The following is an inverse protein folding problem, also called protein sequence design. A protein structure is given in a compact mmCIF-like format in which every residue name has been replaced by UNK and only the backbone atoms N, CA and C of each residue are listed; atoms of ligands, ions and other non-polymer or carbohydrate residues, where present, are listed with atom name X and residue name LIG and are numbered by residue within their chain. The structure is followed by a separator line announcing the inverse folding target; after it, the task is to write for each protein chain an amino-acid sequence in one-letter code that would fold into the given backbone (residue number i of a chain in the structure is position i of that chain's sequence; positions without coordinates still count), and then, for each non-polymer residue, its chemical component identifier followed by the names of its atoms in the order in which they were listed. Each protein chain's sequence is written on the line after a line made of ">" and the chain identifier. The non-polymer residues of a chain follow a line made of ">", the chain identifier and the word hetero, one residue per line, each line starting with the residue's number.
data_IF_216330791425
#
_entry.id   IF_216330791425
#
_cell.length_a   1.000
_cell.length_b   1.000
_cell.length_c   1.000
_cell.angle_alpha   90.00
_cell.angle_beta   90.00
_cell.angle_gamma   90.00
#
_symmetry.space_group_name_H-M   'P 1'
#
loop_
_entity.id
_entity.type
_entity.pdbx_description
1 polymer ?
#
# COMPACT_ATOMS: atom_id res chain seq x y z
N UNK A 1 14.50 14.72 28.39
CA UNK A 1 15.37 13.97 27.33
C UNK A 1 14.36 14.52 26.06
N UNK A 2 15.12 15.08 25.36
CA UNK A 2 14.66 15.65 23.86
C UNK A 2 14.50 14.77 22.91
N UNK A 3 13.19 13.99 22.29
CA UNK A 3 13.08 12.64 21.73
C UNK A 3 13.62 13.45 20.30
N UNK A 4 14.25 12.38 19.56
CA UNK A 4 14.85 12.78 17.79
C UNK A 4 14.02 13.26 17.46
N UNK A 5 12.16 13.22 17.87
CA UNK A 5 11.31 13.94 17.05
C UNK A 5 11.00 15.36 16.93
N UNK A 6 11.95 15.76 17.85
CA UNK A 6 12.25 17.40 18.18
C UNK A 6 13.56 18.04 16.96
N UNK A 7 14.25 17.55 17.03
CA UNK A 7 15.66 18.10 15.88
C UNK A 7 15.04 17.79 14.69
N UNK A 8 13.94 16.97 14.34
CA UNK A 8 13.37 17.04 12.56
C UNK A 8 12.63 17.77 12.56
N UNK A 9 11.91 18.44 13.46
CA UNK A 9 10.76 19.65 12.81
C UNK A 9 10.90 20.45 12.12
N UNK A 10 10.46 20.59 10.86
CA UNK A 10 10.73 21.66 9.76
C UNK A 10 11.82 21.65 9.06
N UNK A 11 12.85 20.77 9.36
CA UNK A 11 13.24 20.77 8.51
C UNK A 11 13.56 19.85 6.91
N UNK A 12 13.97 20.28 5.90
CA UNK A 12 13.77 19.72 4.95
C UNK A 12 14.47 18.43 4.76
N UNK A 13 14.03 17.49 4.07
CA UNK A 13 14.12 16.50 3.54
C UNK A 13 15.22 15.97 2.44
N UNK A 14 16.58 15.63 2.02
CA UNK A 14 17.39 16.58 1.00
C UNK A 14 17.57 14.93 -0.24
N UNK A 15 17.63 13.98 0.76
CA UNK A 15 18.05 13.02 0.24
C UNK A 15 17.62 11.33 1.03
N UNK A 16 18.04 10.01 0.55
CA UNK A 16 17.22 9.30 0.63
C UNK A 16 17.53 8.73 2.69
N UNK A 17 18.92 8.51 3.50
CA UNK A 17 19.86 8.70 3.98
C UNK A 17 18.46 9.55 5.46
N UNK A 18 18.39 10.78 5.18
CA UNK A 18 17.46 11.71 6.02
C UNK A 18 16.28 11.27 5.96
N UNK A 19 15.32 10.81 4.97
CA UNK A 19 14.11 10.48 5.07
C UNK A 19 14.15 9.15 5.46
N UNK A 20 15.44 7.76 5.60
CA UNK A 20 15.02 7.09 6.37
C UNK A 20 15.10 7.17 8.12
N UNK A 21 15.53 8.87 8.39
CA UNK A 21 15.78 8.70 10.06
C UNK A 21 14.09 9.53 10.38
N UNK A 22 13.34 9.78 9.60
CA UNK A 22 11.65 9.71 9.66
C UNK A 22 10.63 8.61 9.64
N UNK A 23 11.48 7.34 9.99
CA UNK A 23 10.71 5.78 10.24
C UNK A 23 10.47 6.44 11.27
N UNK A 24 8.83 5.81 11.93
CA UNK A 24 8.52 5.55 13.00
C UNK A 24 7.45 4.44 12.75
N UNK A 25 7.45 3.27 13.20
CA UNK A 25 6.65 2.24 12.92
C UNK A 25 6.07 1.65 14.53
N UNK A 26 6.03 2.77 15.05
CA UNK A 26 5.09 2.58 16.47
C UNK A 26 3.41 2.13 16.12
N UNK A 27 3.01 2.46 14.92
CA UNK A 27 1.58 1.83 15.04
C UNK A 27 1.84 0.56 14.82
N UNK A 28 2.56 -0.08 13.33
CA UNK A 28 2.53 -1.41 13.07
C UNK A 28 2.90 -2.55 14.37
N UNK A 29 3.95 -1.87 14.65
CA UNK A 29 4.60 -2.65 16.22
C UNK A 29 3.92 -2.75 16.99
N UNK A 30 2.80 -2.04 17.13
CA UNK A 30 1.50 -2.11 18.51
C UNK A 30 0.54 -3.51 17.86
N UNK A 31 0.52 -3.68 16.41
CA UNK A 31 -0.39 -4.57 16.30
C UNK A 31 0.41 -6.02 15.85
N UNK A 32 -0.15 -7.04 15.83
CA UNK A 32 -0.26 -8.60 15.46
C UNK A 32 0.07 -9.13 14.40
N UNK A 33 0.88 -9.44 13.99
CA UNK A 33 1.19 -10.40 12.27
C UNK A 33 0.36 -11.53 12.46
N UNK A 34 -0.28 -12.02 11.68
CA UNK A 34 -0.44 -13.60 11.22
C UNK A 34 0.54 -14.86 11.42
N UNK A 35 -0.07 -15.36 12.68
CA UNK A 35 1.39 -16.08 12.89
C UNK A 35 2.01 -17.25 11.91
N UNK A 36 1.29 -17.37 10.97
CA UNK A 36 0.96 -18.13 9.64
C UNK A 36 1.95 -17.61 8.92
N UNK A 37 2.35 -16.44 8.86
CA UNK A 37 3.23 -15.64 7.57
C UNK A 37 4.50 -16.02 8.34
N UNK A 38 5.45 -15.89 7.33
CA UNK A 38 6.56 -15.67 7.56
C UNK A 38 7.78 -14.46 7.47
N UNK A 39 8.74 -14.05 9.12
CA UNK A 39 9.16 -13.07 9.26
C UNK A 39 9.75 -12.20 7.76
N UNK A 40 10.09 -12.95 7.44
CA UNK A 40 11.12 -12.02 6.01
C UNK A 40 10.36 -11.88 4.80
N UNK A 41 8.76 -11.87 5.05
CA UNK A 41 8.03 -11.36 3.55
C UNK A 41 7.79 -12.01 3.02
N UNK A 42 8.35 -13.37 2.91
CA UNK A 42 8.01 -13.99 1.10
C UNK A 42 6.53 -14.70 1.32
N UNK A 43 5.78 -14.15 1.95
CA UNK A 43 4.42 -14.94 2.06
C UNK A 43 3.54 -14.21 0.44
N UNK A 44 3.50 -15.09 -0.35
CA UNK A 44 3.07 -14.29 -1.39
C UNK A 44 2.02 -15.19 -2.19
N UNK A 45 1.73 -16.00 -1.51
CA UNK A 45 0.56 -17.19 -2.10
C UNK A 45 -0.95 -16.59 -2.16
N UNK A 46 -1.64 -17.00 -2.42
CA UNK A 46 -3.16 -16.63 -2.28
C UNK A 46 -3.51 -17.52 -0.97
N UNK A 47 -4.22 -17.18 0.06
CA UNK A 47 -4.89 -18.07 1.01
C UNK A 47 -5.65 -17.61 1.75
N UNK A 48 -5.98 -17.94 2.64
CA UNK A 48 -7.09 -17.42 3.91
C UNK A 48 -6.37 -16.94 4.76
N UNK A 49 -6.89 -15.86 5.70
CA UNK A 49 -6.32 -15.23 6.90
C UNK A 49 -6.76 -15.56 7.66
N UNK A 50 -6.86 -16.26 8.77
CA UNK A 50 -7.85 -16.22 9.92
C UNK A 50 -7.22 -15.39 11.26
N UNK A 51 -6.01 -15.10 11.43
CA UNK A 51 -5.37 -14.56 12.38
C UNK A 51 -4.77 -13.08 12.22
N UNK A 52 -4.40 -12.34 12.98
CA UNK A 52 -3.50 -11.70 12.73
C UNK A 52 -3.71 -10.18 12.08
N UNK A 53 -3.36 -8.66 11.95
CA UNK A 53 -3.50 -7.69 11.71
C UNK A 53 -3.40 -7.34 10.15
N UNK A 54 -1.95 -8.58 10.32
CA UNK A 54 -1.65 -8.08 9.31
C UNK A 54 -1.03 -8.60 8.66
N UNK A 55 -0.51 -9.29 7.29
CA UNK A 55 0.52 -10.41 6.82
C UNK A 55 2.12 -9.61 6.53
N UNK A 56 3.17 -9.70 6.86
CA UNK A 56 4.20 -9.01 6.23
C UNK A 56 4.57 -9.70 5.14
N UNK A 57 4.57 -8.69 4.27
CA UNK A 57 5.46 -8.85 1.96
C UNK A 57 6.34 -7.73 2.08
N UNK A 58 6.62 -8.35 1.18
CA UNK A 58 8.12 -7.32 0.33
C UNK A 58 7.75 -7.63 -0.84
N UNK A 59 7.77 -6.11 -0.74
CA UNK A 59 6.66 -5.84 -2.25
C UNK A 59 8.02 -6.90 -4.16
N UNK A 60 7.42 -6.70 -4.86
CA UNK A 60 8.03 -7.20 -6.06
C UNK A 60 7.90 -6.15 -6.56
N UNK A 61 9.72 -5.86 -7.19
CA UNK A 61 9.88 -4.23 -8.03
C UNK A 61 9.80 -4.21 -9.27
N UNK A 62 8.86 -3.52 -9.59
CA UNK A 62 9.02 -3.18 -10.90
C UNK A 62 9.88 -3.48 -11.72
N UNK A 63 10.76 -4.04 -12.83
CA UNK A 63 11.98 -4.00 -13.89
C UNK A 63 11.83 -2.63 -14.55
N UNK A 64 13.19 -1.82 -14.52
CA UNK A 64 13.65 -0.87 -15.34
C UNK A 64 12.56 0.21 -14.95
N UNK A 65 12.25 0.78 -13.51
CA UNK A 65 11.78 1.75 -13.33
C UNK A 65 11.77 3.07 -13.61
N UNK A 66 10.73 3.52 -14.54
CA UNK A 66 10.90 4.80 -14.90
C UNK A 66 10.25 6.22 -14.22
N UNK A 67 10.98 7.18 -13.53
CA UNK A 67 9.86 8.07 -12.48
C UNK A 67 8.92 9.12 -13.41
N UNK A 68 7.41 9.10 -13.16
CA UNK A 68 6.39 9.76 -14.33
C UNK A 68 6.29 11.02 -13.32
N UNK A 69 5.88 10.75 -12.39
CA UNK A 69 5.11 12.22 -11.41
C UNK A 69 5.77 11.88 -9.98
N UNK A 70 5.37 13.05 -8.71
CA UNK A 70 5.41 13.47 -7.68
C UNK A 70 4.15 14.43 -7.19
N UNK A 71 3.67 14.14 -6.52
CA UNK A 71 2.37 15.62 -6.01
C UNK A 71 3.79 16.82 -5.66
N UNK A 72 3.80 17.96 -6.53
CA UNK A 72 4.67 18.56 -5.30
C UNK A 72 4.10 19.32 -4.06
N UNK A 73 2.57 19.50 -4.09
CA UNK A 73 1.70 19.88 -2.64
C UNK A 73 2.18 18.94 -1.66
N UNK A 74 2.41 17.45 -1.92
CA UNK A 74 2.38 16.95 -0.94
C UNK A 74 3.47 16.53 -0.29
N UNK A 75 4.79 17.22 -1.07
CA UNK A 75 6.16 17.19 -0.97
C UNK A 75 6.40 17.86 -0.43
N UNK A 76 5.97 19.52 -0.40
CA UNK A 76 6.06 20.32 0.28
C UNK A 76 5.28 20.18 1.85
N UNK A 77 4.31 19.98 1.84
CA UNK A 77 3.66 19.69 3.03
C UNK A 77 4.28 18.51 3.93
N UNK A 78 4.93 17.36 3.58
CA UNK A 78 6.05 16.58 3.91
C UNK A 78 7.26 17.05 4.43
N UNK A 79 7.66 18.03 3.59
CA UNK A 79 9.14 18.82 4.02
C UNK A 79 9.75 17.78 3.48
N UNK A 80 9.40 17.48 1.83
CA UNK A 80 10.38 16.70 0.76
C UNK A 80 10.81 17.32 0.39
N UNK A 81 12.25 17.52 -0.02
CA UNK A 81 12.86 17.86 -1.35
C UNK A 81 12.52 17.42 -2.83
N UNK A 82 12.19 18.09 -3.90
CA UNK A 82 12.15 17.36 -5.03
C UNK A 82 13.10 16.63 -5.16
N UNK A 83 14.88 16.99 -5.01
CA UNK A 83 15.70 16.22 -5.52
C UNK A 83 15.75 14.92 -5.11
N UNK A 84 14.73 14.08 -3.65
CA UNK A 84 14.56 12.80 -3.66
C UNK A 84 14.36 12.02 -4.86
N UNK A 85 13.38 12.24 -5.95
CA UNK A 85 13.21 12.29 -7.18
C UNK A 85 14.17 11.81 -8.41
N UNK A 86 15.55 12.26 -7.40
CA UNK A 86 16.72 11.89 -8.19
C UNK A 86 17.67 11.13 -7.57
N UNK A 87 17.42 10.90 -6.54
CA UNK A 87 18.10 9.99 -5.39
C UNK A 87 17.28 8.49 -6.03
N UNK A 88 18.42 7.89 -6.52
CA UNK A 88 18.61 6.30 -6.92
C UNK A 88 18.04 5.27 -5.66
N UNK A 89 18.33 5.30 -4.61
CA UNK A 89 17.81 4.67 -3.59
C UNK A 89 16.48 5.10 -3.08
N UNK A 90 15.80 5.86 -3.02
CA UNK A 90 14.55 6.73 -2.94
C UNK A 90 13.35 6.29 -4.21
N UNK A 91 14.25 6.06 -5.43
CA UNK A 91 13.52 5.45 -6.41
C UNK A 91 13.40 3.97 -6.82
N UNK A 92 14.34 3.26 -6.34
CA UNK A 92 14.41 1.75 -6.09
C UNK A 92 13.22 1.61 -4.92
N UNK A 93 13.45 2.41 -3.81
CA UNK A 93 12.16 1.60 -2.75
C UNK A 93 10.79 2.47 -2.86
N UNK A 94 10.40 2.78 -4.08
CA UNK A 94 9.58 3.67 -4.01
C UNK A 94 8.91 2.95 -5.62
N UNK A 95 9.37 2.27 -6.18
CA UNK A 95 9.53 0.99 -7.41
C UNK A 95 9.33 0.02 -6.79
N UNK A 96 9.72 -0.58 -5.79
CA UNK A 96 9.09 -1.88 -4.96
C UNK A 96 10.40 -2.79 -4.25
N UNK A 97 11.46 -2.05 -4.91
CA UNK A 97 12.83 -2.61 -4.14
C UNK A 97 13.56 -2.02 -2.63
N UNK A 98 12.70 -2.53 -1.75
CA UNK A 98 12.89 -1.95 -0.50
C UNK A 98 14.34 -2.56 0.11
N UNK A 99 14.56 -3.83 -0.60
CA UNK A 99 15.98 -3.92 -0.11
C UNK A 99 17.48 -2.68 0.67
N UNK A 100 16.61 -1.87 -0.77
CA UNK A 100 17.35 -0.15 -0.42
C UNK A 100 17.72 0.39 1.12
N UNK A 101 16.37 -0.49 1.69
CA UNK A 101 16.19 0.32 2.96
C UNK A 101 17.23 0.48 3.92
N UNK A 102 17.36 1.29 4.42
CA UNK A 102 18.68 1.56 5.40
C UNK A 102 17.77 1.79 6.70
N UNK A 103 18.36 1.43 7.70
CA UNK A 103 18.10 1.30 9.07
C UNK A 103 18.03 2.90 9.29
N UNK A 104 16.78 3.52 10.16
CA UNK A 104 15.76 2.56 11.10
C UNK A 104 14.25 2.07 10.68
N UNK A 105 14.70 1.79 8.77
CA UNK A 105 13.66 1.73 7.98
C UNK A 105 13.66 0.36 8.19
N UNK A 106 12.35 -0.56 8.00
CA UNK A 106 12.00 -2.17 7.50
C UNK A 106 12.22 -2.26 6.08
N UNK A 107 13.12 -3.75 6.13
CA UNK A 107 13.17 -3.48 4.81
C UNK A 107 11.89 -4.77 4.23
N UNK A 108 10.92 -4.73 5.05
CA UNK A 108 9.76 -5.45 5.30
C UNK A 108 8.83 -4.97 5.22
N UNK A 109 7.55 -4.73 4.49
CA UNK A 109 6.30 -4.01 4.67
C UNK A 109 5.01 -4.77 4.86
N UNK A 110 4.03 -5.00 4.67
CA UNK A 110 2.93 -5.54 5.17
C UNK A 110 1.68 -4.75 4.25
N UNK A 111 0.92 -6.11 4.16
CA UNK A 111 -0.81 -6.49 3.72
C UNK A 111 -1.86 -6.47 5.04
N UNK A 112 -3.08 -5.88 5.15
CA UNK A 112 -3.72 -5.79 5.51
C UNK A 112 -4.88 -6.54 5.27
N UNK A 113 -5.21 -7.59 5.65
CA UNK A 113 -6.93 -8.26 5.89
C UNK A 113 -7.89 -7.09 5.84
N UNK A 114 -9.31 -7.13 5.32
CA UNK A 114 -10.66 -6.81 5.38
C UNK A 114 -12.03 -7.71 4.93
N UNK A 115 -12.56 -7.45 5.11
CA UNK A 115 -13.89 -7.92 5.22
C UNK A 115 -14.71 -7.09 3.64
N UNK A 116 -15.38 -7.65 2.73
CA UNK A 116 -15.45 -7.09 1.64
C UNK A 116 -17.78 -6.73 2.01
N UNK A 117 -18.17 -6.13 2.55
CA UNK A 117 -19.56 -5.38 2.58
C UNK A 117 -20.25 -4.78 2.04
N UNK A 118 -21.25 -4.88 1.38
CA UNK A 118 -22.02 -3.96 0.70
C UNK A 118 -23.16 -3.93 1.65
N UNK A 119 -23.65 -2.78 2.06
CA UNK A 119 -24.63 -2.27 2.86
C UNK A 119 -25.24 -3.93 4.37
N UNK A 120 -23.85 -3.76 4.94
CA UNK A 120 -23.98 -4.96 6.52
C UNK A 120 -23.83 -6.46 5.78
N UNK A 121 -23.55 -6.44 4.74
CA UNK A 121 -23.69 -8.14 4.07
C UNK A 121 -22.44 -8.31 4.09
N UNK A 122 -21.80 -9.53 4.54
CA UNK A 122 -20.39 -9.76 4.08
C UNK A 122 -20.37 -11.09 3.02
N UNK A 123 -19.95 -10.90 1.44
CA UNK A 123 -19.64 -11.29 0.36
C UNK A 123 -18.95 -12.47 0.70
N UNK A 124 -18.60 -13.75 1.23
CA UNK A 124 -17.86 -14.58 1.07
C UNK A 124 -18.27 -15.41 -0.42
N UNK A 125 -18.62 -15.31 -1.08
CA UNK A 125 -18.83 -15.93 -2.19
C UNK A 125 -17.68 -15.31 -3.36
N UNK A 126 -17.76 -14.41 -2.94
CA UNK A 126 -16.19 -13.45 -3.81
C UNK A 126 -15.19 -14.19 -2.89
N UNK A 127 -14.94 -14.31 -2.13
CA UNK A 127 -13.64 -15.09 -1.75
C UNK A 127 -13.45 -16.45 -2.52
N UNK A 128 -12.14 -16.72 -3.43
CA UNK A 128 -11.87 -18.00 -3.75
C UNK A 128 -11.81 -19.41 -2.99
N UNK A 129 -11.47 -18.58 -1.06
CA UNK A 129 -11.75 -20.10 -0.58
C UNK A 129 -13.11 -20.41 -0.11
N UNK A 130 -14.22 -19.33 -0.05
CA UNK A 130 -15.41 -19.75 0.52
C UNK A 130 -15.44 -19.27 1.88
N UNK A 131 -14.23 -18.39 2.36
CA UNK A 131 -14.22 -18.25 3.97
C UNK A 131 -14.45 -16.72 4.11
N UNK A 132 -14.33 -15.90 3.12
CA UNK A 132 -14.50 -14.68 3.42
C UNK A 132 -13.14 -14.29 4.45
N UNK A 133 -12.15 -15.09 4.28
CA UNK A 133 -10.58 -15.07 4.80
C UNK A 133 -9.66 -14.35 3.63
N UNK A 134 -9.73 -14.20 3.00
CA UNK A 134 -9.27 -14.18 1.19
C UNK A 134 -9.22 -12.60 1.27
N UNK A 135 -9.60 -11.83 1.59
CA UNK A 135 -9.61 -10.28 1.54
C UNK A 135 -9.10 -9.49 1.89
N UNK A 136 -8.57 -8.51 1.58
CA UNK A 136 -7.71 -7.60 1.98
C UNK A 136 -6.48 -6.86 1.03
N UNK A 137 -5.50 -6.31 1.06
CA UNK A 137 -4.49 -5.51 -0.36
C UNK A 137 -4.24 -6.38 -1.06
N UNK A 138 -4.20 -6.74 -1.82
CA UNK A 138 -4.29 -7.55 -3.11
C UNK A 138 -3.06 -7.58 -3.42
N UNK A 139 -2.87 -6.56 -3.89
CA UNK A 139 -1.82 -5.61 -4.80
C UNK A 139 -1.25 -4.25 -3.99
N UNK A 140 -1.43 -3.90 -2.82
CA UNK A 140 -1.40 -3.13 -1.99
C UNK A 140 -0.24 -3.33 -1.24
N UNK A 141 0.70 -2.62 -0.57
CA UNK A 141 1.95 -3.57 0.59
C UNK A 141 2.20 -1.89 0.89
N UNK A 142 1.86 -2.05 2.03
CA UNK A 142 2.78 -0.80 2.92
C UNK A 142 4.03 -0.86 3.33
N UNK A 143 4.53 -0.09 3.25
CA UNK A 143 6.04 -0.05 3.23
C UNK A 143 7.20 0.79 4.13
N UNK A 144 6.60 1.97 4.24
CA UNK A 144 6.85 2.85 5.33
C UNK A 144 5.91 4.00 6.50
N UNK A 145 6.28 3.81 7.67
CA UNK A 145 5.44 4.59 8.64
C UNK A 145 6.57 5.23 9.15
N UNK A 146 6.03 6.78 9.04
CA UNK A 146 7.52 7.94 10.16
C UNK A 146 6.55 9.12 10.01
N UNK A 147 7.04 9.96 10.92
CA UNK A 147 6.58 11.10 11.36
C UNK A 147 7.14 11.80 10.32
N UNK A 148 5.95 12.99 10.06
CA UNK A 148 6.60 14.07 9.45
C UNK A 148 5.74 15.38 9.78
N UNK A 149 6.48 15.96 10.16
CA UNK A 149 6.22 17.64 11.17
C UNK A 149 5.52 17.15 12.44
N UNK A 150 5.81 16.05 12.62
CA UNK A 150 5.09 15.64 14.38
C UNK A 150 3.53 14.66 13.71
N UNK A 151 3.06 14.60 12.21
CA UNK A 151 1.90 14.00 12.17
C UNK A 151 2.91 12.41 11.23
N UNK A 152 1.69 11.45 11.96
CA UNK A 152 1.92 9.73 11.53
C UNK A 152 1.69 9.74 10.13
N UNK A 153 2.38 9.43 9.78
CA UNK A 153 1.95 8.52 7.88
C UNK A 153 2.61 7.45 7.44
N UNK A 154 1.52 7.01 6.74
CA UNK A 154 1.99 5.39 5.84
C UNK A 154 2.47 5.09 4.49
N UNK A 155 2.65 5.10 4.29
CA UNK A 155 3.35 4.79 2.64
C UNK A 155 3.02 3.57 2.19
N UNK A 156 2.30 3.91 0.98
CA UNK A 156 1.72 2.34 0.36
C UNK A 156 1.60 1.99 -0.93
N UNK A 157 2.30 1.30 -1.16
CA UNK A 157 2.52 1.29 -2.65
C UNK A 157 1.47 0.27 -3.82
N UNK A 158 0.87 0.60 -4.49
CA UNK A 158 0.04 -0.44 -5.18
C UNK A 158 0.41 -0.75 -6.81
N UNK A 159 0.05 -1.59 -6.82
CA UNK A 159 1.05 -2.73 -8.07
C UNK A 159 2.07 -3.29 -7.22
N UNK A 160 2.21 -3.46 -6.39
CA UNK A 160 3.55 -3.91 -5.58
C UNK A 160 4.08 -5.22 -5.39
N UNK A 161 3.23 -5.76 -6.77
CA UNK A 161 3.12 -7.37 -6.67
C UNK A 161 2.07 -8.24 -5.43
N UNK A 162 2.23 -9.94 -6.09
CA UNK A 162 0.89 -10.54 -5.28
C UNK A 162 1.48 -10.28 -3.74
N UNK A 163 0.04 -10.55 -3.03
CA UNK A 163 0.05 -10.98 -1.29
C UNK A 163 -0.83 -12.21 -1.35
N UNK A 164 -0.65 -12.46 0.03
CA UNK A 164 -2.01 -13.27 0.51
C UNK A 164 -3.27 -13.24 -0.02
N UNK A 165 -3.78 -11.70 -0.34
CA UNK A 165 -4.87 -11.68 -0.45
C UNK A 165 -5.09 -11.65 -2.03
N UNK A 166 -4.30 -11.58 -3.30
CA UNK A 166 -4.29 -11.19 -4.33
C UNK A 166 -5.55 -11.99 -5.39
N UNK A 167 -5.59 -12.76 -4.49
CA UNK A 167 -6.80 -14.12 -5.13
C UNK A 167 -6.46 -14.56 -6.42
N UNK A 168 -5.12 -14.99 -6.59
CA UNK A 168 -4.50 -15.42 -7.86
C UNK A 168 -4.26 -14.24 -8.84
N UNK A 169 -4.29 -13.24 -8.56
CA UNK A 169 -4.12 -12.11 -9.94
C UNK A 169 -2.59 -11.91 -9.44
N UNK A 170 -1.53 -10.97 -10.47
CA UNK A 170 -0.62 -10.79 -10.41
C UNK A 170 0.03 -9.60 -9.30
N UNK A 171 -0.73 -9.03 -8.77
CA UNK A 171 -0.84 -7.99 -7.89
C UNK A 171 -0.13 -6.72 -8.42
N UNK A 172 -0.24 -6.42 -9.99
CA UNK A 172 0.43 -5.23 -10.71
C UNK A 172 -0.68 -4.66 -10.66
N UNK A 173 0.10 -2.97 -11.29
CA UNK A 173 -1.25 -1.72 -10.92
C UNK A 173 -0.64 -1.66 -13.07
N UNK A 174 -1.51 -1.23 -13.70
CA UNK A 174 -1.27 -1.17 -15.13
C UNK A 174 -0.84 0.91 -14.78
N UNK A 175 0.18 1.52 -15.94
CA UNK A 175 -0.10 3.05 -15.89
C UNK A 175 -1.79 3.59 -15.65
N UNK A 176 -2.37 3.45 -16.64
CA UNK A 176 -3.31 4.24 -17.12
C UNK A 176 -4.23 4.03 -15.48
N UNK A 177 -4.53 3.17 -15.35
CA UNK A 177 -5.12 2.80 -13.61
C UNK A 177 -4.13 3.68 -12.94
N UNK A 178 -3.07 3.86 -12.79
CA UNK A 178 -2.34 4.53 -11.67
C UNK A 178 -2.32 5.95 -11.93
N UNK A 179 -2.52 6.42 -13.03
CA UNK A 179 -2.47 7.79 -13.27
C UNK A 179 -3.68 8.65 -12.88
N UNK A 180 -4.65 7.70 -12.97
CA UNK A 180 -6.22 8.20 -12.72
C UNK A 180 -6.24 8.23 -11.22
N UNK A 181 -5.62 7.19 -10.65
CA UNK A 181 -5.88 7.26 -9.18
C UNK A 181 -4.81 8.48 -8.24
N UNK A 182 -3.67 8.57 -8.85
CA UNK A 182 -2.90 9.56 -9.14
C UNK A 182 -3.57 11.18 -8.75
N UNK A 183 -4.04 11.16 -10.32
CA UNK A 183 -4.89 12.26 -10.67
C UNK A 183 -6.12 12.25 -9.32
N UNK A 184 -6.97 11.78 -9.12
CA UNK A 184 -7.94 11.89 -8.53
C UNK A 184 -7.96 11.88 -7.13
N UNK A 185 -6.76 11.51 -6.49
CA UNK A 185 -6.36 11.90 -5.15
C UNK A 185 -5.86 13.01 -4.81
N UNK A 186 -4.84 13.63 -5.54
CA UNK A 186 -4.69 15.08 -5.56
C UNK A 186 -5.73 15.71 -6.04
N UNK A 187 -6.81 15.55 -7.34
CA UNK A 187 -7.72 16.34 -7.43
C UNK A 187 -8.70 16.51 -5.73
N UNK A 188 -8.87 15.38 -4.96
CA UNK A 188 -9.80 15.44 -4.22
C UNK A 188 -9.21 16.54 -3.29
N UNK A 189 -7.99 16.42 -2.68
CA UNK A 189 -7.29 17.15 -2.10
C UNK A 189 -7.59 18.80 -2.15
N UNK A 190 -7.54 18.97 -3.70
CA UNK A 190 -7.55 20.26 -3.93
C UNK A 190 -8.91 20.88 -3.80
N UNK A 191 -10.04 20.33 -3.91
CA UNK A 191 -11.16 20.19 -3.57
C UNK A 191 -11.75 20.25 -2.25
N UNK A 192 -10.73 20.19 -0.98
CA UNK A 192 -11.03 20.21 0.31
C UNK A 192 -11.57 18.72 1.15
N UNK A 193 -11.51 17.71 0.15
CA UNK A 193 -12.03 16.45 0.28
C UNK A 193 -11.26 15.69 0.69
N UNK A 194 -11.39 15.34 2.09
CA UNK A 194 -10.54 14.25 2.91
C UNK A 194 -9.93 13.05 2.01
N UNK A 195 -8.55 12.45 1.65
CA UNK A 195 -8.62 11.55 0.80
C UNK A 195 -7.34 11.03 1.68
N UNK A 196 -6.51 9.57 1.02
CA UNK A 196 -5.52 9.44 0.70
C UNK A 196 -4.91 10.15 -0.74
N UNK A 197 -3.41 10.54 0.01
CA UNK A 197 -2.90 11.07 -1.38
C UNK A 197 -1.65 10.63 -2.19
N UNK A 198 -1.18 10.95 -3.16
CA UNK A 198 -0.40 10.65 -4.22
C UNK A 198 1.38 11.11 -3.82
N UNK A 199 1.92 10.10 -3.33
CA UNK A 199 3.61 10.65 -3.42
C UNK A 199 4.27 10.54 -4.52
N UNK A 200 4.24 9.40 -5.21
CA UNK A 200 5.29 9.40 -6.28
C UNK A 200 4.69 8.28 -7.15
N UNK A 201 4.89 8.56 -8.77
CA UNK A 201 4.27 7.30 -9.53
C UNK A 201 5.63 6.84 -10.50
N UNK A 202 5.43 5.75 -10.35
CA UNK A 202 6.76 5.04 -11.20
C UNK A 202 6.04 4.10 -12.55
N UNK A 203 6.73 3.70 -13.50
CA UNK A 203 6.35 3.03 -14.04
C UNK A 203 7.70 1.90 -15.15
N UNK A 204 7.25 0.65 -15.39
CA UNK A 204 8.12 -0.42 -15.76
C UNK A 204 8.39 0.16 -17.30
N UNK A 205 9.50 0.01 -17.99
CA UNK A 205 9.80 0.36 -19.34
C UNK A 205 9.53 -1.39 -19.69
N UNK A 206 9.99 -2.49 -19.58
CA UNK A 206 9.86 -4.13 -19.83
C UNK A 206 8.16 -4.66 -19.37
N UNK A 207 8.29 -4.60 -18.20
CA UNK A 207 7.19 -5.26 -17.90
C UNK A 207 5.79 -4.82 -17.86
N UNK A 208 5.17 -5.82 -18.84
CA UNK A 208 3.66 -5.55 -19.47
C UNK A 208 3.22 -6.59 -18.85
N UNK A 209 1.49 -6.25 -18.54
CA UNK A 209 0.69 -6.84 -18.05
C UNK A 209 -0.66 -7.16 -18.88
N UNK A 210 -1.80 -7.77 -18.79
CA UNK A 210 -2.37 -8.15 -20.08
C UNK A 210 -3.74 -7.90 -19.11
N UNK A 211 -4.69 -6.52 -19.49
CA UNK A 211 -5.43 -6.59 -19.26
C UNK A 211 -6.89 -6.43 -20.00
N UNK A 212 -8.04 -6.81 -19.48
CA UNK A 212 -9.24 -6.60 -20.68
C UNK A 212 -9.77 -5.12 -20.91
N UNK A 213 -10.13 -5.18 -22.57
CA UNK A 213 -10.09 -3.55 -22.97
C UNK A 213 -10.90 -4.12 -24.28
N UNK A 214 -11.56 -3.00 -24.76
CA UNK A 214 -12.59 -3.38 -25.90
C UNK A 214 -11.58 -2.70 -27.56
N UNK A 215 -12.66 -3.96 -28.27
CA UNK A 215 -11.49 -3.55 -29.49
C UNK A 215 -12.28 -2.15 -30.00
N UNK A 216 -11.99 -1.56 -31.31
CA UNK A 216 -12.00 -0.92 -31.80
C UNK A 216 -13.48 -0.96 -32.59
N UNK A 217 -14.63 -0.11 -32.04
CA UNK A 217 -15.73 0.23 -32.51
C UNK A 217 -16.83 -0.51 -31.52
N UNK A 218 -16.31 -1.65 -30.73
CA UNK A 218 -16.80 -2.40 -29.59
C UNK A 218 -18.08 -1.63 -29.29
N UNK A 219 -19.29 -2.43 -28.81
CA UNK A 219 -20.52 -1.76 -28.38
C UNK A 219 -21.14 -2.61 -27.17
N UNK A 220 -19.94 -3.41 -26.63
CA UNK A 220 -20.57 -4.68 -25.76
C UNK A 220 -19.78 -3.79 -24.20
N UNK A 221 -21.23 -4.18 -23.44
CA UNK A 221 -20.54 -3.53 -21.78
C UNK A 221 -19.69 -3.75 -21.50
N UNK A 222 -19.22 -5.27 -21.45
CA UNK A 222 -18.25 -6.43 -21.57
C UNK A 222 -16.53 -6.13 -21.96
N UNK A 223 -15.45 -6.35 -21.80
CA UNK A 223 -14.30 -6.25 -22.75
C UNK A 223 -14.14 -7.35 -23.71
N UNK A 224 -13.84 -6.94 -24.19
CA UNK A 224 -13.87 -8.22 -25.26
C UNK A 224 -12.47 -8.83 -25.87
N UNK A 225 -11.69 -7.99 -25.76
CA UNK A 225 -10.12 -8.33 -26.48
C UNK A 225 -9.30 -7.89 -24.91
N UNK A 226 -8.15 -8.43 -24.92
CA UNK A 226 -6.96 -8.26 -23.83
C UNK A 226 -5.53 -7.55 -24.80
N UNK A 227 -5.56 -6.61 -24.14
CA UNK A 227 -4.09 -6.05 -23.95
C UNK A 227 -3.37 -5.60 -23.66
N UNK A 228 -1.70 -5.47 -23.48
CA UNK A 228 -0.56 -5.33 -22.97
C UNK A 228 -0.56 -3.99 -22.26
N UNK A 229 -0.07 -3.70 -21.35
CA UNK A 229 -0.32 -2.76 -20.35
C UNK A 229 1.48 -2.49 -20.07
N UNK A 230 1.45 -1.61 -19.49
CA UNK A 230 2.82 -1.24 -18.84
C UNK A 230 2.88 -1.34 -16.89
N UNK A 231 3.27 -2.02 -16.66
CA UNK A 231 3.38 -2.59 -14.97
C UNK A 231 3.63 -1.22 -14.08
N UNK A 232 3.06 -0.50 -13.24
CA UNK A 232 3.29 0.95 -12.82
C UNK A 232 3.10 0.37 -11.25
N UNK A 233 3.67 1.32 -10.64
CA UNK A 233 3.32 1.59 -8.86
C UNK A 233 3.01 3.01 -8.35
N UNK A 234 1.78 3.45 -8.18
CA UNK A 234 2.00 4.41 -7.58
C UNK A 234 1.66 4.26 -5.85
N UNK A 235 2.79 5.53 -5.35
CA UNK A 235 2.43 5.35 -3.91
C UNK A 235 1.53 6.47 -3.10
N UNK A 236 0.45 5.60 -2.43
CA UNK A 236 -0.29 6.30 -1.16
C UNK A 236 0.49 6.60 -0.58
N UNK A 237 -0.10 7.65 0.74
CA UNK A 237 -0.07 8.63 1.35
C UNK A 237 -1.35 8.83 2.17
N UNK A 238 -1.27 8.54 3.26
CA UNK A 238 -2.68 8.49 4.69
C UNK A 238 -1.96 8.31 6.06
N UNK A 239 -2.45 8.95 6.81
CA UNK A 239 -2.58 8.82 8.61
C UNK A 239 -2.48 7.27 8.47
N UNK A 240 -3.54 6.77 8.30
CA UNK A 240 -3.63 5.19 8.20
C UNK A 240 -4.31 4.88 7.02
N UNK A 241 -3.84 3.18 6.35
CA UNK A 241 -4.68 2.28 5.88
C UNK A 241 -5.30 1.66 6.50
N UNK A 242 -5.94 1.86 7.56
CA UNK A 242 -6.86 0.88 8.35
C UNK A 242 -8.31 1.58 7.22
N UNK A 243 -9.51 0.54 7.44
CA UNK A 243 -10.48 0.87 6.88
C UNK A 243 -11.70 0.63 7.93
N UNK A 244 -13.17 0.39 7.16
CA UNK A 244 -14.08 0.47 7.62
C UNK A 244 -14.26 -1.22 7.71
N UNK A 245 -13.66 -1.74 6.68
CA UNK A 245 -13.90 -3.44 6.64
C UNK A 245 -13.08 -4.58 7.58
N UNK A 246 -12.14 -3.34 7.95
CA UNK A 246 -11.21 -4.18 9.14
C UNK A 246 -12.07 -4.39 10.16
N UNK A 247 -13.14 -3.69 10.50
CA UNK A 247 -14.08 -3.00 11.53
C UNK A 247 -14.61 -4.36 11.79
N UNK A 248 -14.90 -4.68 10.32
CA UNK A 248 -16.36 -5.78 10.05
C UNK A 248 -15.33 -7.12 10.23
N UNK A 249 -14.29 -7.29 9.74
CA UNK A 249 -13.54 -8.74 9.24
C UNK A 249 -12.91 -8.75 11.30
N UNK A 250 -12.91 -8.08 11.94
CA UNK A 250 -12.53 -8.77 13.52
C UNK A 250 -14.06 -8.62 13.87
N UNK A 251 -14.92 -8.47 14.10
CA UNK A 251 -16.13 -8.74 14.07
C UNK A 251 -16.66 -10.09 14.02
N UNK A 252 -16.44 -10.26 12.39
CA UNK A 252 -17.14 -11.50 12.28
C UNK A 252 -15.87 -12.86 13.09
N UNK A 253 -14.74 -11.85 12.95
CA UNK A 253 -13.48 -13.15 13.84
C UNK A 253 -13.77 -12.69 15.32
N UNK A 254 -14.65 -12.00 16.42
CA UNK A 254 -14.73 -12.34 17.44
C UNK A 254 -16.53 -13.42 17.44
N UNK A 255 -16.97 -13.20 16.34
CA UNK A 255 -17.96 -14.55 16.43
C UNK A 255 -17.65 -15.80 16.19
N UNK A 256 -16.21 -16.38 15.99
CA UNK A 256 -15.88 -17.07 15.23
C UNK A 256 -14.73 -17.42 16.49
N UNK A 257 -15.20 -17.03 17.94
CA UNK A 257 -14.17 -17.19 18.73
C UNK A 257 -12.26 -16.38 18.54
N UNK A 258 -12.26 -15.78 18.09
CA UNK A 258 -11.19 -15.01 18.43
C UNK A 258 -11.41 -13.48 18.66
N UNK A 259 -11.93 -13.71 20.13
CA UNK A 259 -11.57 -12.22 20.65
C UNK A 259 -10.20 -11.10 20.83
N UNK A 260 -8.83 -11.97 20.96
CA UNK A 260 -8.03 -11.23 21.45
C UNK A 260 -7.49 -10.10 20.53
N UNK A 261 -7.44 -10.08 19.13
CA UNK A 261 -7.15 -9.73 18.30
C UNK A 261 -8.09 -8.28 17.86
N UNK A 262 -9.42 -8.44 18.22
CA UNK A 262 -10.48 -7.47 17.83
C UNK A 262 -10.31 -6.38 19.68
N UNK A 263 -9.40 -6.80 20.59
CA UNK A 263 -9.63 -6.03 21.38
C UNK A 263 -8.69 -4.82 21.69
N UNK A 264 -7.70 -5.67 20.99
CA UNK A 264 -6.52 -4.48 20.10
C UNK A 264 -6.51 -3.70 19.67
N UNK A 265 -7.81 -3.62 18.45
CA UNK A 265 -8.04 -2.36 17.88
C UNK A 265 -8.96 -1.49 18.61
N UNK A 266 -9.52 -1.34 19.64
CA UNK A 266 -9.96 -0.62 20.18
C UNK A 266 -9.10 0.65 21.04
N UNK A 267 -7.88 -0.37 20.83
CA UNK A 267 -6.59 0.23 21.73
C UNK A 267 -6.46 1.37 20.77
N UNK A 268 -6.00 1.53 19.23
CA UNK A 268 -5.90 2.55 18.26
C UNK A 268 -6.91 3.32 17.67
#
# INVERSE_FOLDING_TARGET
>A
MSTKSDSLKGKLTENFSEFSQLSDYSFINSLKADPQSTKDGNDHKPRSVYSGHYVPVVPTAIPEPEYISHSNKLFKELKLSSDLTKDQNFCRFFSGDISVAIYPMSPVGWATGYALSIYGTEYTQQCPFGTGNGYGDGRAISVFEGLFNGKRMEMQLKGGGPTPYCRGADGRAVLRSSVREFLAQELMDALGIPTSRSLTLFVSRSEKVRRPWYSKGSRYFEPDIMIDNQAAITTRVAPSFLRVGQLELFARRVRNNAHDEALSLIHI
#
